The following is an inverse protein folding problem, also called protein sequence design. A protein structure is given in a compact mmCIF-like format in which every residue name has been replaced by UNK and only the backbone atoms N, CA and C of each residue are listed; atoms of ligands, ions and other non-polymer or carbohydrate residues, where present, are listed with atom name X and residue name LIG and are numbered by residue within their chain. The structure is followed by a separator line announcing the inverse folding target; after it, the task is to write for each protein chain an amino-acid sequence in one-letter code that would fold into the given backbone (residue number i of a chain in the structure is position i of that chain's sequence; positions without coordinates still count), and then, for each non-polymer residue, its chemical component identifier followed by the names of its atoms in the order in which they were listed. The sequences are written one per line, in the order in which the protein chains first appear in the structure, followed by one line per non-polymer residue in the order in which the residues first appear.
data_IF_509059494849
#
_entry.id   IF_509059494849
#
_cell.length_a   1.000
_cell.length_b   1.000
_cell.length_c   1.000
_cell.angle_alpha   90.00
_cell.angle_beta   90.00
_cell.angle_gamma   90.00
#
_symmetry.space_group_name_H-M   'P 1'
#
loop_
_entity.id
_entity.type
_entity.pdbx_description
1 polymer ?
#
# COMPACT_ATOMS: atom_id res chain seq x y z
N UNK A 1 -18.53 -15.99 22.74
CA UNK A 1 -19.75 -15.56 22.47
C UNK A 1 -18.64 -13.51 22.51
N UNK A 2 -19.38 -13.30 21.19
CA UNK A 2 -18.83 -11.41 21.12
C UNK A 2 -19.28 -10.28 21.85
N UNK A 3 -18.78 -10.10 23.09
CA UNK A 3 -19.20 -9.25 24.45
C UNK A 3 -19.56 -7.65 23.52
N UNK A 4 -21.21 -7.41 23.13
CA UNK A 4 -21.96 -6.75 23.29
C UNK A 4 -21.59 -5.29 23.64
N UNK A 5 -20.77 -5.46 24.90
CA UNK A 5 -20.53 -4.32 25.82
C UNK A 5 -19.79 -3.41 24.84
N UNK A 6 -18.84 -3.91 24.22
CA UNK A 6 -17.86 -3.21 23.88
C UNK A 6 -17.35 -2.65 22.20
N UNK A 7 -18.71 -2.71 21.29
CA UNK A 7 -18.67 -2.05 20.16
C UNK A 7 -20.52 -1.83 19.91
N UNK A 8 -20.57 -0.79 19.15
CA UNK A 8 -21.99 -0.29 18.85
C UNK A 8 -22.66 -1.38 18.31
N UNK A 9 -24.08 -1.97 18.44
CA UNK A 9 -24.84 -2.70 18.00
C UNK A 9 -25.58 -2.54 16.43
N UNK A 10 -25.03 -1.31 15.65
CA UNK A 10 -25.59 -0.87 14.55
C UNK A 10 -24.29 -1.09 13.88
N UNK A 11 -22.90 -0.45 14.34
CA UNK A 11 -21.86 -1.62 13.23
C UNK A 11 -21.74 -3.06 13.38
N UNK A 12 -22.04 -3.60 14.69
CA UNK A 12 -22.37 -5.07 14.62
C UNK A 12 -22.93 -5.85 13.52
N UNK A 13 -24.29 -5.15 13.54
CA UNK A 13 -25.50 -5.98 12.91
C UNK A 13 -25.27 -5.63 10.96
N UNK A 14 -24.28 -4.10 10.67
CA UNK A 14 -24.10 -4.27 9.48
C UNK A 14 -22.41 -4.48 8.96
N UNK A 15 -22.24 -5.27 9.77
CA UNK A 15 -21.01 -6.41 9.41
C UNK A 15 -20.91 -7.37 9.44
N UNK A 16 -22.32 -8.21 10.20
CA UNK A 16 -22.69 -9.34 10.43
C UNK A 16 -23.58 -9.43 8.78
N UNK A 17 -24.64 -8.57 8.62
CA UNK A 17 -25.62 -8.10 7.00
C UNK A 17 -24.20 -8.65 6.14
N UNK A 18 -23.13 -8.04 6.10
CA UNK A 18 -22.18 -7.74 4.61
C UNK A 18 -21.50 -9.17 4.96
N UNK A 19 -20.95 -9.98 6.33
CA UNK A 19 -20.75 -11.22 6.12
C UNK A 19 -21.27 -12.22 5.84
N UNK A 20 -22.34 -12.23 6.30
CA UNK A 20 -23.56 -13.19 5.64
C UNK A 20 -23.79 -13.52 4.28
N UNK A 21 -23.73 -12.64 3.38
CA UNK A 21 -23.53 -12.58 1.76
C UNK A 21 -22.78 -13.78 1.66
N UNK A 22 -21.54 -13.93 2.14
CA UNK A 22 -20.26 -14.68 2.07
C UNK A 22 -20.89 -16.28 2.20
N UNK A 23 -21.44 -16.35 3.32
CA UNK A 23 -22.14 -17.49 3.54
C UNK A 23 -23.12 -18.69 2.91
N UNK A 24 -23.84 -17.15 2.03
CA UNK A 24 -25.65 -17.60 1.76
C UNK A 24 -25.38 -18.80 0.65
N UNK A 25 -24.08 -18.87 -0.17
CA UNK A 25 -23.40 -20.22 -1.28
C UNK A 25 -23.60 -21.75 0.00
N UNK A 26 -23.50 -21.34 0.64
CA UNK A 26 -22.84 -22.25 1.55
C UNK A 26 -24.39 -22.80 2.72
N UNK A 27 -24.86 -21.73 3.02
CA UNK A 27 -26.28 -22.13 3.68
C UNK A 27 -27.48 -22.60 3.21
N UNK A 28 -27.49 -22.86 1.73
CA UNK A 28 -28.71 -22.90 0.78
C UNK A 28 -29.28 -21.82 0.73
N UNK A 29 -28.89 -20.68 0.82
CA UNK A 29 -29.70 -18.95 1.01
C UNK A 29 -30.15 -19.02 2.13
N UNK A 30 -30.04 -19.73 3.21
CA UNK A 30 -30.01 -19.52 4.61
C UNK A 30 -29.80 -18.34 5.20
N UNK A 31 -30.64 -17.41 5.72
CA UNK A 31 -29.52 -15.93 6.14
C UNK A 31 -28.99 -15.91 7.64
N UNK A 32 -30.32 -16.67 8.18
CA UNK A 32 -30.19 -17.21 9.78
C UNK A 32 -28.68 -17.65 10.43
N UNK A 33 -29.04 -18.51 9.30
CA UNK A 33 -27.63 -19.70 9.41
C UNK A 33 -26.17 -19.30 8.81
N UNK A 34 -26.22 -18.35 7.89
CA UNK A 34 -25.34 -17.44 7.22
C UNK A 34 -24.64 -16.51 8.55
N UNK A 35 -25.36 -15.76 9.29
CA UNK A 35 -24.92 -14.94 9.85
C UNK A 35 -24.40 -15.26 11.22
N UNK A 36 -25.25 -16.85 11.24
CA UNK A 36 -24.81 -17.83 12.80
C UNK A 36 -23.41 -17.70 12.18
N UNK A 37 -22.95 -18.35 11.33
CA UNK A 37 -21.46 -18.78 10.50
C UNK A 37 -20.78 -17.40 10.36
N UNK A 38 -20.86 -16.32 10.00
CA UNK A 38 -20.30 -15.02 10.72
C UNK A 38 -19.87 -14.79 11.44
N UNK A 39 -21.02 -14.74 12.76
CA UNK A 39 -21.08 -14.31 14.24
C UNK A 39 -19.72 -15.10 14.66
N UNK A 40 -19.91 -16.80 14.44
CA UNK A 40 -18.76 -17.49 15.39
C UNK A 40 -17.19 -17.73 14.57
N UNK A 41 -17.43 -16.78 12.97
CA UNK A 41 -15.81 -16.86 12.28
C UNK A 41 -15.48 -15.13 13.04
N UNK A 42 -16.17 -14.22 13.49
CA UNK A 42 -15.97 -13.35 14.29
C UNK A 42 -15.13 -13.77 15.72
N UNK A 43 -16.27 -13.98 16.28
CA UNK A 43 -16.18 -14.81 17.37
C UNK A 43 -14.45 -15.30 17.73
N UNK A 44 -13.72 -16.20 16.49
CA UNK A 44 -12.58 -16.68 16.97
C UNK A 44 -11.26 -15.22 16.46
N UNK A 45 -11.61 -13.78 16.80
CA UNK A 45 -10.82 -12.94 16.75
C UNK A 45 -10.49 -12.05 18.07
N UNK A 46 -11.03 -12.23 19.20
CA UNK A 46 -11.05 -12.10 20.20
C UNK A 46 -11.08 -10.42 20.61
N UNK A 47 -12.43 -9.85 19.84
CA UNK A 47 -12.81 -8.55 19.32
C UNK A 47 -13.19 -7.83 20.58
N UNK A 48 -12.19 -6.93 20.76
CA UNK A 48 -12.94 -5.84 22.28
C UNK A 48 -12.88 -4.64 22.03
N UNK A 49 -12.84 -3.89 20.67
CA UNK A 49 -13.32 -2.67 20.37
C UNK A 49 -14.19 -2.50 18.62
N UNK A 50 -14.73 -1.38 18.72
CA UNK A 50 -14.78 -1.23 17.17
C UNK A 50 -13.96 -1.29 16.31
N UNK A 51 -12.91 -0.73 16.30
CA UNK A 51 -11.78 -1.22 15.49
C UNK A 51 -11.24 -2.39 15.42
N UNK A 52 -11.03 -2.77 16.15
CA UNK A 52 -10.92 -4.81 15.72
C UNK A 52 -11.78 -4.99 15.27
N UNK A 53 -13.14 -5.06 15.18
CA UNK A 53 -14.52 -5.85 14.60
C UNK A 53 -13.76 -5.22 13.03
N UNK A 54 -13.53 -4.15 12.69
CA UNK A 54 -14.11 -3.44 11.58
C UNK A 54 -12.57 -4.35 10.71
N UNK A 55 -11.58 -4.51 11.38
CA UNK A 55 -10.03 -5.32 10.98
C UNK A 55 -10.42 -6.70 10.55
N UNK A 56 -11.22 -7.36 11.69
CA UNK A 56 -11.56 -8.50 11.60
C UNK A 56 -12.03 -9.19 10.33
N UNK A 57 -13.39 -8.04 9.80
CA UNK A 57 -14.39 -8.13 8.93
C UNK A 57 -13.99 -8.23 8.02
N UNK A 58 -12.61 -6.96 7.81
CA UNK A 58 -11.89 -6.65 6.87
C UNK A 58 -10.73 -7.91 6.38
N UNK A 59 -10.63 -8.58 7.12
CA UNK A 59 -9.42 -9.42 7.22
C UNK A 59 -10.16 -11.28 6.33
N UNK A 60 -11.35 -11.41 6.87
CA UNK A 60 -12.65 -12.24 6.70
C UNK A 60 -12.79 -12.21 4.97
N UNK A 61 -13.49 -10.54 5.06
CA UNK A 61 -13.64 -10.15 3.40
C UNK A 61 -12.77 -10.69 2.39
N UNK A 62 -11.29 -10.30 2.64
CA UNK A 62 -10.70 -10.41 1.53
C UNK A 62 -10.03 -11.51 1.56
N UNK A 63 -10.34 -12.29 2.93
CA UNK A 63 -9.93 -13.85 2.68
C UNK A 63 -10.68 -14.61 1.57
N UNK A 64 -12.31 -14.10 1.73
CA UNK A 64 -13.21 -14.80 0.66
C UNK A 64 -13.11 -14.14 -0.72
N UNK A 65 -12.87 -13.22 -0.83
CA UNK A 65 -12.27 -12.25 -2.07
C UNK A 65 -11.43 -13.34 -3.19
N UNK A 66 -10.60 -13.50 -1.98
CA UNK A 66 -9.30 -14.06 -2.45
C UNK A 66 -9.70 -15.21 -2.89
N UNK A 67 -10.29 -16.29 -1.91
CA UNK A 67 -10.99 -17.39 -2.57
C UNK A 67 -11.63 -17.47 -3.99
N UNK A 68 -12.62 -16.74 -3.43
CA UNK A 68 -13.59 -16.93 -4.90
C UNK A 68 -12.51 -16.24 -6.32
N UNK A 69 -12.03 -15.38 -6.48
CA UNK A 69 -10.89 -15.03 -7.71
C UNK A 69 -10.36 -16.45 -8.03
N UNK A 70 -9.80 -17.10 -6.82
CA UNK A 70 -8.96 -18.64 -7.07
C UNK A 70 -9.94 -19.70 -7.55
N UNK A 71 -10.99 -19.73 -7.39
CA UNK A 71 -11.97 -20.17 -7.90
C UNK A 71 -12.49 -20.17 -9.00
N UNK A 72 -12.66 -18.54 -9.01
CA UNK A 72 -12.97 -18.26 -10.64
C UNK A 72 -12.31 -18.83 -11.66
N UNK A 73 -10.47 -18.58 -11.34
CA UNK A 73 -9.42 -18.76 -12.17
C UNK A 73 -9.57 -19.90 -12.23
N UNK A 74 -10.15 -21.54 -11.32
CA UNK A 74 -10.15 -22.65 -11.85
C UNK A 74 -10.85 -23.29 -13.25
N UNK A 75 -12.05 -22.52 -13.43
CA UNK A 75 -12.77 -22.56 -14.37
C UNK A 75 -12.20 -23.23 -15.73
N UNK A 76 -12.82 -24.38 -16.47
CA UNK A 76 -11.44 -24.68 -17.67
C UNK A 76 -11.95 -24.18 -18.81
N UNK A 77 -12.56 -23.17 -19.16
CA UNK A 77 -12.84 -22.59 -20.58
C UNK A 77 -12.25 -20.94 -20.22
N UNK A 78 -11.53 -21.08 -19.20
CA UNK A 78 -11.33 -19.12 -19.11
C UNK A 78 -10.01 -18.85 -20.15
N UNK A 79 -9.83 -17.57 -20.24
CA UNK A 79 -8.99 -17.47 -21.18
C UNK A 79 -7.61 -17.15 -20.67
N UNK A 80 -6.85 -17.69 -20.90
CA UNK A 80 -5.29 -17.40 -19.73
C UNK A 80 -4.79 -15.62 -19.27
N UNK A 81 -5.15 -15.07 -20.14
CA UNK A 81 -5.39 -13.47 -19.34
C UNK A 81 -6.07 -13.53 -18.40
N UNK A 82 -7.02 -13.70 -18.37
CA UNK A 82 -8.26 -13.50 -16.73
C UNK A 82 -7.77 -14.61 -15.92
N UNK A 83 -7.39 -15.61 -16.68
CA UNK A 83 -6.92 -16.55 -15.14
C UNK A 83 -5.46 -16.04 -14.16
N UNK A 84 -5.10 -15.67 -15.60
CA UNK A 84 -3.67 -14.68 -14.48
C UNK A 84 -4.08 -13.17 -13.93
N UNK A 85 -4.68 -12.61 -14.39
CA UNK A 85 -5.49 -11.33 -13.24
C UNK A 85 -6.46 -11.83 -12.42
N UNK A 86 -7.06 -12.90 -12.50
CA UNK A 86 -7.73 -13.17 -10.94
C UNK A 86 -6.59 -13.70 -10.13
N UNK A 87 -5.65 -14.64 -10.40
CA UNK A 87 -4.50 -15.08 -9.67
C UNK A 87 -3.71 -13.91 -9.22
N UNK A 88 -3.69 -12.72 -9.62
CA UNK A 88 -2.86 -11.53 -9.55
C UNK A 88 -3.86 -10.70 -8.41
N UNK A 89 -5.40 -11.14 -8.53
CA UNK A 89 -5.82 -10.35 -7.94
C UNK A 89 -5.99 -10.77 -6.53
N UNK A 90 -6.38 -12.54 -6.23
CA UNK A 90 -6.17 -13.19 -5.08
C UNK A 90 -4.80 -12.96 -4.41
N UNK A 91 -4.05 -13.00 -4.77
CA UNK A 91 -2.72 -12.58 -4.07
C UNK A 91 -2.84 -11.15 -3.73
N UNK A 92 -2.79 -10.01 -3.94
CA UNK A 92 -3.65 -8.73 -3.25
C UNK A 92 -4.30 -8.96 -2.40
N UNK A 93 -5.79 -9.67 -2.93
CA UNK A 93 -6.75 -9.51 -1.38
C UNK A 93 -5.80 -10.44 -0.08
N UNK A 94 -4.98 -11.44 -0.39
CA UNK A 94 -4.59 -12.30 0.75
C UNK A 94 -3.78 -11.63 1.45
N UNK A 95 -2.94 -10.60 0.81
CA UNK A 95 -1.60 -9.75 1.42
C UNK A 95 -2.50 -8.74 1.87
N UNK A 96 -3.80 -8.07 1.63
CA UNK A 96 -4.47 -7.42 2.38
C UNK A 96 -5.09 -8.13 3.68
N UNK A 97 -5.53 -9.24 3.21
CA UNK A 97 -6.18 -9.90 4.65
C UNK A 97 -4.89 -9.97 5.72
N UNK A 98 -3.95 -10.37 5.57
CA UNK A 98 -2.31 -10.79 6.10
C UNK A 98 -2.29 -9.34 6.88
N UNK A 99 -2.47 -8.51 6.34
CA UNK A 99 -2.25 -6.97 6.93
C UNK A 99 -3.23 -6.35 8.17
N UNK A 100 -4.60 -6.72 7.78
CA UNK A 100 -5.46 -6.52 8.66
C UNK A 100 -5.30 -7.81 10.09
N UNK A 101 -4.83 -8.84 9.60
CA UNK A 101 -4.64 -9.51 10.90
C UNK A 101 -2.99 -9.42 11.55
N UNK A 102 -2.19 -8.84 11.02
CA UNK A 102 -1.48 -8.55 11.31
C UNK A 102 -1.40 -6.69 12.54
N UNK A 103 -2.46 -6.36 12.17
CA UNK A 103 -2.63 -5.09 12.58
C UNK A 103 -3.43 -5.10 13.62
N UNK A 104 -4.71 -6.52 13.59
CA UNK A 104 -5.34 -7.40 14.61
C UNK A 104 -4.49 -7.22 16.14
N UNK A 105 -3.49 -8.13 15.90
CA UNK A 105 -2.63 -9.30 16.51
C UNK A 105 -1.62 -7.93 17.67
N UNK A 106 -1.45 -6.91 16.65
CA UNK A 106 -0.36 -5.92 16.87
C UNK A 106 -1.19 -4.88 18.04
N UNK A 107 -2.92 -5.06 18.17
CA UNK A 107 -3.61 -4.48 19.00
C UNK A 107 -4.40 -5.11 20.00
N UNK A 108 -4.07 -6.49 19.93
CA UNK A 108 -4.51 -7.31 20.82
C UNK A 108 -3.32 -7.58 22.01
N UNK A 109 -2.17 -7.44 21.04
CA UNK A 109 -0.32 -7.43 22.04
C UNK A 109 -0.36 -6.58 22.84
N UNK A 110 -0.93 -5.15 22.26
CA UNK A 110 -0.93 -3.73 22.86
C UNK A 110 -1.77 -4.48 24.51
N UNK A 111 -0.96 -4.37 25.35
CA UNK A 111 -1.55 -4.31 27.04
C UNK A 111 -2.54 -2.95 26.70
N UNK A 112 -3.96 -3.02 27.33
CA UNK A 112 -4.92 -2.19 27.66
C UNK A 112 -4.30 -1.15 28.14
N UNK A 113 -2.94 -0.36 27.52
CA UNK A 113 -2.43 0.77 28.08
C UNK A 113 -3.82 1.54 29.11
N UNK A 114 -3.47 1.55 30.33
CA UNK A 114 -4.52 2.02 31.41
C UNK A 114 -5.13 3.21 30.49
N UNK A 115 -6.02 3.68 30.46
CA UNK A 115 -6.30 4.75 29.74
C UNK A 115 -6.07 5.76 30.96
N UNK A 116 -5.18 7.38 30.03
CA UNK A 116 -4.63 7.45 31.20
C UNK A 116 -5.63 7.95 32.24
N UNK A 117 -6.13 7.23 33.41
CA UNK A 117 -7.48 8.27 33.96
C UNK A 117 -6.60 9.40 35.19
N UNK A 118 -5.38 9.68 34.67
CA UNK A 118 -4.79 10.87 35.19
C UNK A 118 -6.07 11.77 34.09
N UNK A 119 -6.36 12.59 35.06
CA UNK A 119 -6.41 14.23 34.15
C UNK A 119 -5.45 14.62 34.13
N UNK A 120 -4.47 14.98 33.41
CA UNK A 120 -3.94 16.12 33.22
C UNK A 120 -4.55 16.91 34.13
N UNK A 121 -3.58 17.70 35.03
CA UNK A 121 -3.76 18.59 35.89
C UNK A 121 -3.35 19.75 34.80
N UNK A 122 -4.09 20.34 34.61
CA UNK A 122 -3.98 21.16 33.78
C UNK A 122 -3.45 22.31 35.14
N UNK A 123 -2.79 22.80 34.78
CA UNK A 123 -2.37 24.12 35.46
C UNK A 123 -3.41 24.51 36.52
N UNK A 124 -3.74 24.55 37.52
CA UNK A 124 -5.10 25.68 37.86
C UNK A 124 -5.01 27.41 37.90
N UNK A 125 -3.66 27.23 37.34
CA UNK A 125 -3.21 29.24 36.80
C UNK A 125 -3.38 29.15 35.42
N UNK A 126 -4.02 30.32 35.01
CA UNK A 126 -4.44 30.79 33.27
C UNK A 126 -3.22 31.96 33.40
N UNK A 127 -1.86 32.11 34.13
CA UNK A 127 -0.69 33.21 34.77
C UNK A 127 0.27 32.71 33.12
N UNK A 128 0.37 34.17 32.49
CA UNK A 128 1.35 33.75 31.66
C UNK A 128 2.64 33.82 31.46
N UNK A 129 2.92 33.76 32.83
CA UNK A 129 4.22 33.45 33.47
C UNK A 129 4.86 31.77 33.53
N UNK A 130 3.71 31.26 34.11
CA UNK A 130 3.57 29.80 34.23
C UNK A 130 3.25 28.83 32.74
N UNK A 131 2.57 29.09 31.81
CA UNK A 131 2.72 28.75 30.55
C UNK A 131 4.04 29.35 29.67
N UNK A 132 4.81 30.36 30.02
CA UNK A 132 6.16 30.36 29.49
C UNK A 132 7.01 29.88 29.98
N UNK A 133 6.93 29.53 31.14
CA UNK A 133 7.70 28.52 32.34
C UNK A 133 7.94 27.03 31.59
N UNK A 134 6.50 26.47 31.45
CA UNK A 134 6.36 25.07 30.98
C UNK A 134 6.39 25.04 29.38
N UNK A 135 6.34 26.04 28.15
CA UNK A 135 7.37 26.19 27.34
C UNK A 135 8.98 25.73 27.41
N UNK A 136 9.49 26.65 27.97
CA UNK A 136 11.26 26.58 28.27
C UNK A 136 11.26 25.29 28.75
N UNK A 137 10.66 24.42 29.52
CA UNK A 137 10.95 23.26 30.11
C UNK A 137 10.55 22.29 29.00
N UNK A 138 9.95 22.41 27.66
CA UNK A 138 9.69 21.35 26.93
C UNK A 138 11.38 20.86 26.27
N UNK A 139 11.37 19.46 26.15
CA UNK A 139 12.74 19.64 25.64
C UNK A 139 12.86 19.53 24.09
N UNK A 140 13.86 20.34 24.01
CA UNK A 140 14.58 20.50 22.25
C UNK A 140 14.43 19.89 21.94
N UNK A 141 14.07 20.00 20.63
CA UNK A 141 13.97 19.11 19.37
C UNK A 141 13.01 17.68 19.55
N UNK A 142 12.01 17.56 18.36
CA UNK A 142 10.98 16.88 18.14
C UNK A 142 12.39 15.86 17.24
N UNK A 143 12.67 15.09 18.64
CA UNK A 143 13.54 13.57 17.84
C UNK A 143 12.55 13.16 16.94
N UNK A 144 12.79 13.05 15.83
CA UNK A 144 12.07 12.01 15.29
C UNK A 144 12.17 10.45 15.60
N UNK A 145 11.17 10.06 15.60
CA UNK A 145 10.85 8.65 16.23
C UNK A 145 11.54 7.56 15.29
N UNK A 146 12.51 6.57 16.00
CA UNK A 146 12.70 5.58 14.96
C UNK A 146 12.13 5.15 13.58
N UNK A 147 10.52 5.12 13.48
CA UNK A 147 10.07 4.66 12.52
C UNK A 147 10.16 5.53 11.89
N UNK A 148 10.13 7.10 11.95
CA UNK A 148 10.26 7.89 10.61
C UNK A 148 11.89 8.38 10.31
N UNK A 149 12.49 7.94 11.34
CA UNK A 149 13.76 7.66 10.51
C UNK A 149 13.92 6.64 9.21
N UNK A 150 13.58 5.31 9.73
CA UNK A 150 13.56 4.63 9.14
C UNK A 150 13.01 5.13 7.33
N UNK A 151 11.53 5.38 7.93
CA UNK A 151 10.60 5.44 6.24
C UNK A 151 11.23 6.96 5.53
N UNK A 152 11.91 7.88 6.36
CA UNK A 152 13.20 9.39 5.50
C UNK A 152 13.99 8.64 5.13
N UNK A 153 14.71 7.36 5.80
CA UNK A 153 16.18 6.56 5.15
C UNK A 153 15.39 6.12 3.21
N UNK A 154 14.82 5.09 3.62
CA UNK A 154 13.82 4.49 2.57
C UNK A 154 13.45 5.06 1.51
N UNK A 155 12.99 6.55 1.74
CA UNK A 155 12.15 7.56 0.50
C UNK A 155 13.63 7.88 0.36
N UNK A 156 15.06 8.48 1.03
CA UNK A 156 16.12 8.97 0.38
C UNK A 156 16.70 7.92 -0.78
N UNK A 157 16.96 6.68 -0.19
CA UNK A 157 17.27 5.36 -0.76
C UNK A 157 16.93 5.31 -2.36
N UNK A 158 15.05 5.12 -2.28
CA UNK A 158 14.82 5.21 -3.47
C UNK A 158 14.62 6.38 -4.51
N UNK A 159 14.41 7.99 -3.64
CA UNK A 159 15.44 8.75 -4.78
C UNK A 159 16.62 8.49 -5.08
N UNK A 160 17.27 7.99 -4.21
CA UNK A 160 18.89 8.00 -5.39
C UNK A 160 19.17 6.94 -5.95
N UNK A 161 18.22 5.91 -6.29
CA UNK A 161 17.55 4.57 -7.16
C UNK A 161 17.18 5.74 -8.72
N UNK A 162 16.25 6.39 -8.30
CA UNK A 162 15.57 6.78 -9.11
C UNK A 162 16.38 7.90 -9.93
N UNK A 163 17.26 8.25 -9.58
CA UNK A 163 18.24 9.12 -10.03
C UNK A 163 19.30 8.81 -10.73
N UNK A 164 19.82 7.48 -9.98
CA UNK A 164 20.95 6.83 -11.02
C UNK A 164 20.59 6.13 -12.30
N UNK A 165 19.08 5.77 -11.73
CA UNK A 165 18.33 5.18 -13.07
C UNK A 165 18.76 6.01 -14.40
N UNK A 166 18.18 7.45 -14.16
CA UNK A 166 17.42 8.29 -14.96
C UNK A 166 18.86 9.04 -15.43
N UNK A 167 20.30 8.86 -14.81
CA UNK A 167 21.49 9.28 -15.18
C UNK A 167 21.56 7.74 -16.08
N UNK A 168 21.34 6.96 -15.91
CA UNK A 168 21.85 5.56 -16.98
C UNK A 168 20.98 5.82 -18.17
N UNK A 169 19.38 6.04 -18.25
CA UNK A 169 19.28 6.19 -19.51
C UNK A 169 19.94 7.59 -20.48
N UNK A 170 19.91 8.29 -19.22
CA UNK A 170 20.70 9.74 -20.16
C UNK A 170 21.65 9.67 -21.04
N UNK A 171 22.78 8.41 -20.15
CA UNK A 171 23.99 8.26 -20.79
C UNK A 171 23.79 7.13 -21.79
N UNK A 172 22.73 6.75 -21.82
CA UNK A 172 22.31 5.34 -23.35
C UNK A 172 22.24 6.44 -24.19
N UNK A 173 21.35 7.02 -24.26
CA UNK A 173 20.95 8.02 -24.98
C UNK A 173 21.70 8.82 -25.38
N UNK A 174 22.84 9.51 -25.05
CA UNK A 174 23.78 10.26 -25.63
C UNK A 174 24.50 9.50 -25.90
N UNK A 175 24.84 8.36 -25.88
CA UNK A 175 25.35 7.03 -26.69
C UNK A 175 25.09 6.96 -27.94
N UNK A 176 23.73 6.95 -27.73
CA UNK A 176 22.90 6.40 -29.00
C UNK A 176 23.19 7.65 -30.02
N UNK A 177 22.94 8.88 -29.75
CA UNK A 177 23.13 9.98 -30.31
C UNK A 177 24.73 10.31 -31.44
N UNK A 178 25.52 10.14 -30.36
CA UNK A 178 26.89 10.17 -30.94
C UNK A 178 27.51 9.21 -31.96
N UNK A 179 26.82 8.12 -31.43
CA UNK A 179 27.26 6.57 -32.54
C UNK A 179 26.45 7.53 -33.99
N UNK A 180 25.17 7.73 -33.92
CA UNK A 180 24.10 8.55 -34.72
C UNK A 180 25.14 9.42 -35.30
N UNK A 181 25.78 10.62 -34.77
CA UNK A 181 26.35 11.40 -35.31
C UNK A 181 27.75 10.91 -36.25
N UNK A 182 28.49 10.36 -35.45
CA UNK A 182 29.69 9.23 -35.98
C UNK A 182 29.12 8.98 -37.56
N UNK A 183 28.05 7.33 -37.42
CA UNK A 183 27.80 7.59 -38.33
C UNK A 183 27.11 8.37 -39.52
N UNK A 184 26.79 9.36 -39.65
CA UNK A 184 26.13 10.90 -40.33
C UNK A 184 28.12 11.47 -40.97
N UNK A 185 28.54 11.45 -40.19
CA UNK A 185 30.02 12.20 -40.83
C UNK A 185 30.99 10.75 -41.35
N UNK A 186 30.84 9.88 -41.26
CA UNK A 186 31.16 8.77 -41.73
C UNK A 186 30.79 8.59 -43.29
N UNK A 187 29.03 8.74 -43.23
CA UNK A 187 28.75 8.72 -44.51
C UNK A 187 28.74 10.04 -45.54
N UNK A 188 29.53 11.16 -45.05
CA UNK A 188 29.25 12.35 -45.97
C UNK A 188 29.93 12.05 -46.64
N UNK A 189 29.74 12.11 -48.18
CA UNK A 189 30.34 11.82 -49.44
C UNK A 189 31.54 12.54 -49.65
N UNK A 190 32.67 12.30 -49.50
CA UNK A 190 34.08 12.40 -49.71
C UNK A 190 33.83 13.39 -51.23
N UNK A 191 34.13 15.27 -51.60
CA UNK A 191 33.79 15.60 -52.94
C UNK A 191 34.87 14.91 -53.62
N UNK A 192 34.62 14.15 -54.15
CA UNK A 192 35.34 13.87 -55.83
C UNK A 192 35.50 15.06 -56.27
N UNK A 193 36.85 15.35 -56.19
CA UNK A 193 37.55 16.47 -56.47
C UNK A 193 37.23 16.25 -57.87
N UNK A 194 36.68 17.27 -58.44
CA UNK A 194 36.48 17.23 -60.02
C UNK A 194 37.95 17.91 -60.69
N UNK A 195 38.51 17.51 -61.53
CA UNK A 195 39.68 18.15 -61.58
C UNK A 195 39.07 18.92 -63.10
N UNK A 196 38.99 20.16 -62.53
CA UNK A 196 39.38 21.11 -63.41
C UNK A 196 39.46 21.20 -64.47
N UNK A 197 38.80 20.78 -65.81
CA UNK A 197 39.06 20.77 -66.89
C UNK A 197 39.53 22.04 -67.55
N UNK A 198 40.80 22.13 -67.58
CA UNK A 198 41.56 22.79 -68.21
C UNK A 198 41.58 22.51 -69.41
N UNK A 199 40.28 23.04 -70.40
CA UNK A 199 40.20 23.20 -71.47
C UNK A 199 40.42 24.31 -72.82
N UNK A 200 41.70 23.95 -72.88
CA UNK A 200 42.05 25.43 -74.20
C UNK A 200 40.93 25.83 -74.89
N UNK A 201 41.63 27.21 -74.40
CA UNK A 201 41.22 28.49 -75.62
C UNK A 201 41.76 28.48 -76.56
N UNK A 202 41.62 27.84 -77.85
CA UNK A 202 42.30 28.16 -79.13
C UNK A 202 41.33 29.14 -79.82
N UNK A 203 41.83 30.18 -80.13
CA UNK A 203 41.31 31.47 -81.20
C UNK A 203 42.70 31.89 -81.63
#
# INVERSE_FOLDING_TARGET
MLNAACFTPAVLDRILAFLAALFLPSTAGNVETARDAAAALLASYDIRTDRQLRLAALAIAFSFGALDSLSRAAEPEMPANQVLRLRGNASTLNRAAQQHEAKLEKLAAQPAAAQPDDPQDLPASSDTADLLDFLRAAPAEPQMSRQQRRFAERQAEKQRQREQEAARLDERVARRLAEKEAARLAAAPVPLHQPEAAFAQIA
#
